data_IF_221387168063
#
_entry.id   IF_221387168063
#
_cell.length_a   1.000
_cell.length_b   1.000
_cell.length_c   1.000
_cell.angle_alpha   90.00
_cell.angle_beta   90.00
_cell.angle_gamma   90.00
#
_symmetry.space_group_name_H-M   'P 1'
#
loop_
_entity.id
_entity.type
_entity.pdbx_description
1 polymer ?
#
# COMPACT_ATOMS: atom_id res chain seq x y z
N UNK A 1 17.84 5.76 -25.35
CA UNK A 1 16.52 5.78 -24.28
C UNK A 1 17.00 4.45 -23.89
N UNK A 2 18.20 4.03 -23.10
CA UNK A 2 18.30 2.89 -22.66
C UNK A 2 17.52 2.37 -21.57
N UNK A 3 16.40 1.35 -22.15
CA UNK A 3 15.64 0.66 -21.21
C UNK A 3 16.46 -0.25 -20.49
N UNK A 4 16.59 0.30 -18.84
CA UNK A 4 17.32 -0.37 -17.60
C UNK A 4 16.25 -1.53 -17.53
N UNK A 5 16.81 -2.66 -17.78
CA UNK A 5 15.64 -3.73 -17.30
C UNK A 5 15.54 -3.84 -15.75
N UNK A 6 14.97 -2.91 -15.00
CA UNK A 6 14.93 -3.03 -13.52
C UNK A 6 14.42 -4.75 -13.19
N UNK A 7 15.83 -5.27 -12.45
CA UNK A 7 14.95 -6.24 -12.04
C UNK A 7 15.11 -6.33 -11.07
N UNK A 8 13.95 -6.79 -10.43
CA UNK A 8 13.74 -6.90 -8.89
C UNK A 8 13.68 -8.03 -8.38
N UNK A 9 14.27 -8.24 -7.37
CA UNK A 9 14.61 -9.71 -6.55
C UNK A 9 13.35 -9.46 -5.91
N UNK A 10 13.10 -10.75 -4.72
CA UNK A 10 11.64 -10.82 -4.78
C UNK A 10 12.04 -10.46 -3.32
N UNK A 11 11.49 -9.29 -2.42
CA UNK A 11 11.47 -9.12 -1.16
C UNK A 11 11.42 -9.34 -0.13
N UNK A 12 12.49 -9.73 0.79
CA UNK A 12 12.47 -10.39 1.91
C UNK A 12 10.98 -9.56 2.67
N UNK A 13 10.17 -10.52 3.27
CA UNK A 13 8.69 -10.29 4.15
C UNK A 13 8.92 -11.49 4.97
N UNK A 14 9.44 -10.98 5.81
CA UNK A 14 9.53 -11.95 7.03
C UNK A 14 8.04 -12.54 7.62
N UNK A 15 7.66 -13.72 7.53
CA UNK A 15 6.43 -14.58 7.88
C UNK A 15 5.09 -14.78 6.56
N UNK A 16 6.06 -13.88 5.13
CA UNK A 16 5.25 -14.23 4.11
C UNK A 16 6.27 -15.10 2.99
N UNK A 17 5.15 -15.75 1.76
CA UNK A 17 5.92 -15.90 0.66
C UNK A 17 6.05 -14.82 -0.63
N UNK A 18 7.12 -14.11 -0.87
CA UNK A 18 6.47 -13.44 -2.18
C UNK A 18 5.74 -14.65 -3.52
N UNK A 19 5.25 -14.49 -4.12
CA UNK A 19 4.31 -15.67 -5.27
C UNK A 19 4.09 -15.04 -6.56
N UNK A 20 4.60 -13.86 -6.52
CA UNK A 20 4.46 -13.41 -7.80
C UNK A 20 4.80 -11.72 -7.21
N UNK A 21 5.66 -11.42 -8.52
CA UNK A 21 6.16 -9.74 -8.90
C UNK A 21 6.64 -9.26 -10.17
N UNK A 22 5.91 -8.36 -11.21
CA UNK A 22 5.59 -7.82 -11.81
C UNK A 22 6.01 -6.14 -11.58
N UNK A 23 6.63 -5.44 -12.43
CA UNK A 23 7.25 -3.91 -12.91
C UNK A 23 6.74 -3.52 -14.07
N UNK A 24 5.42 -3.18 -14.50
CA UNK A 24 5.19 -1.94 -15.40
C UNK A 24 5.74 -0.87 -15.28
N UNK A 25 6.18 -0.56 -16.54
CA UNK A 25 6.05 0.88 -16.41
C UNK A 25 5.03 1.44 -17.63
N UNK A 26 4.68 2.85 -16.69
CA UNK A 26 3.45 3.59 -17.58
C UNK A 26 4.28 4.54 -17.90
N UNK A 27 3.89 5.41 -19.11
CA UNK A 27 3.99 6.68 -19.23
C UNK A 27 3.11 7.46 -20.02
N UNK A 28 2.81 8.53 -19.85
CA UNK A 28 2.04 9.65 -19.85
C UNK A 28 1.30 9.61 -19.26
N UNK A 29 0.75 9.05 -18.28
CA UNK A 29 -0.40 8.42 -17.13
C UNK A 29 -1.24 9.60 -16.71
N UNK A 30 -2.49 9.63 -16.96
CA UNK A 30 -3.30 10.76 -16.50
C UNK A 30 -4.86 10.70 -15.64
N UNK A 31 -4.85 10.97 -14.50
CA UNK A 31 -5.76 10.47 -13.53
C UNK A 31 -6.77 12.14 -13.06
N UNK A 32 -7.66 11.57 -13.28
CA UNK A 32 -8.72 12.67 -12.35
C UNK A 32 -9.20 12.52 -11.16
N UNK A 33 -8.59 12.81 -9.88
CA UNK A 33 -9.25 12.68 -8.83
C UNK A 33 -10.27 13.81 -8.44
N UNK A 34 -11.15 12.98 -8.20
CA UNK A 34 -12.37 14.29 -7.36
C UNK A 34 -12.81 13.95 -6.38
N UNK A 35 -12.85 15.35 -5.28
CA UNK A 35 -13.16 15.29 -4.14
C UNK A 35 -12.18 15.30 -3.44
N UNK A 36 -12.23 15.53 -2.16
CA UNK A 36 -10.89 15.48 -1.02
C UNK A 36 -11.12 13.66 -0.73
N UNK A 37 -9.89 13.02 -0.84
CA UNK A 37 -10.04 11.78 -0.48
C UNK A 37 -8.90 11.55 0.50
N UNK A 38 -8.85 10.99 1.88
CA UNK A 38 -7.75 10.85 2.93
C UNK A 38 -7.03 12.22 3.08
N UNK A 39 -7.41 13.80 2.43
CA UNK A 39 -7.02 15.05 2.74
C UNK A 39 -6.20 15.10 1.61
N UNK A 40 -6.33 14.43 0.55
CA UNK A 40 -5.75 14.68 -0.80
C UNK A 40 -6.84 15.66 -1.32
N UNK A 41 -6.45 16.95 -1.95
CA UNK A 41 -7.10 17.61 -2.53
C UNK A 41 -7.60 17.11 -3.65
N UNK A 42 -8.44 17.56 -4.46
CA UNK A 42 -8.99 16.97 -6.03
C UNK A 42 -8.07 17.52 -6.67
N UNK A 43 -7.40 16.94 -7.74
CA UNK A 43 -6.65 16.93 -8.41
C UNK A 43 -6.47 16.44 -10.08
N UNK A 44 -6.20 16.91 -11.10
CA UNK A 44 -5.82 16.39 -12.32
C UNK A 44 -4.50 16.15 -12.81
N UNK A 45 -3.97 14.81 -12.33
CA UNK A 45 -2.41 14.80 -12.47
C UNK A 45 -2.33 14.24 -14.48
N UNK A 46 -1.60 14.91 -14.56
CA UNK A 46 -1.33 14.12 -16.23
C UNK A 46 0.37 14.33 -16.77
N UNK A 47 0.49 13.58 -17.98
CA UNK A 47 1.61 13.43 -18.28
C UNK A 47 3.07 13.04 -17.27
N UNK A 48 2.77 11.64 -16.62
CA UNK A 48 3.37 11.29 -15.41
C UNK A 48 3.84 10.11 -15.53
N UNK A 49 4.89 9.49 -15.62
CA UNK A 49 5.64 8.10 -15.71
C UNK A 49 6.10 7.97 -14.34
N UNK A 50 5.99 6.84 -14.79
CA UNK A 50 6.40 6.04 -13.23
C UNK A 50 6.26 4.06 -13.76
N UNK A 51 6.82 4.00 -12.40
CA UNK A 51 6.93 2.24 -12.32
C UNK A 51 5.61 1.71 -11.31
N UNK A 52 5.04 0.96 -11.80
CA UNK A 52 4.22 0.06 -10.82
C UNK A 52 4.53 -0.81 -10.43
N UNK A 53 5.33 -1.58 -9.41
CA UNK A 53 5.77 -2.73 -8.77
C UNK A 53 4.41 -3.50 -8.29
N UNK A 54 3.79 -4.34 -8.97
CA UNK A 54 3.10 -5.40 -8.57
C UNK A 54 3.71 -6.04 -7.54
N UNK A 55 3.19 -6.84 -6.17
CA UNK A 55 4.02 -7.77 -5.45
C UNK A 55 2.62 -8.53 -4.67
N UNK A 56 2.96 -9.82 -5.13
CA UNK A 56 1.75 -11.10 -4.73
C UNK A 56 2.19 -11.74 -3.33
N UNK A 57 1.61 -11.17 -2.42
CA UNK A 57 1.93 -12.62 -0.80
C UNK A 57 1.03 -13.34 -0.45
N UNK A 58 1.63 -14.52 -0.15
CA UNK A 58 0.88 -15.65 0.79
C UNK A 58 1.60 -16.12 1.63
N UNK A 59 0.58 -16.78 3.20
CA UNK A 59 1.14 -17.16 4.27
C UNK A 59 0.93 -18.46 3.63
N UNK A 60 1.93 -19.55 4.92
CA UNK A 60 1.85 -20.97 4.65
C UNK A 60 0.30 -21.64 5.38
N UNK A 61 -0.32 -21.89 4.85
CA UNK A 61 -1.81 -22.92 5.67
C UNK A 61 -2.61 -21.75 5.62
N UNK A 62 -2.57 -20.55 4.98
CA UNK A 62 -3.85 -19.40 5.39
C UNK A 62 -4.53 -19.63 4.15
N UNK A 63 -4.29 -20.06 3.30
CA UNK A 63 -4.81 -19.77 1.58
C UNK A 63 -4.79 -18.41 1.50
N UNK A 64 -4.61 -17.46 2.14
CA UNK A 64 -4.91 -15.91 1.48
C UNK A 64 -3.68 -15.50 -0.11
N UNK A 65 -4.40 -14.36 -0.40
CA UNK A 65 -3.82 -14.35 -1.59
C UNK A 65 -3.68 -12.51 -1.88
N UNK A 66 -2.36 -11.65 -1.16
CA UNK A 66 -2.73 -10.49 -1.24
C UNK A 66 -2.01 -9.79 -2.10
N UNK A 67 -2.40 -8.65 -2.93
CA UNK A 67 -1.70 -8.04 -3.92
C UNK A 67 -1.19 -6.41 -3.09
N UNK A 68 -0.11 -5.95 -3.35
CA UNK A 68 0.66 -4.76 -2.89
C UNK A 68 1.17 -4.01 -4.26
N UNK A 69 0.86 -2.56 -4.02
CA UNK A 69 1.36 -2.27 -5.75
C UNK A 69 2.45 -0.98 -4.99
N UNK A 70 3.66 -0.63 -5.34
CA UNK A 70 4.73 0.11 -5.03
C UNK A 70 4.41 1.40 -6.30
N UNK A 71 4.55 2.24 -6.40
CA UNK A 71 4.43 3.73 -7.41
C UNK A 71 5.71 3.71 -7.42
N UNK A 72 6.26 4.25 -7.98
CA UNK A 72 7.64 4.45 -8.17
C UNK A 72 7.66 5.67 -9.52
N UNK A 73 8.30 6.79 -9.33
CA UNK A 73 8.56 7.80 -10.12
C UNK A 73 9.93 7.35 -10.60
N UNK A 74 9.60 7.84 -11.66
CA UNK A 74 10.93 7.40 -13.17
C UNK A 74 12.11 8.13 -12.64
N UNK A 75 11.26 9.77 -12.36
CA UNK A 75 12.32 10.94 -12.57
C UNK A 75 12.03 11.38 -11.15
N UNK A 76 12.82 11.93 -10.64
CA UNK A 76 12.40 13.21 -9.09
C UNK A 76 12.19 12.98 -7.68
N UNK A 77 12.61 11.35 -7.72
CA UNK A 77 12.03 11.13 -6.21
C UNK A 77 12.82 11.58 -5.46
N UNK A 78 11.97 12.25 -4.17
CA UNK A 78 12.45 13.12 -3.43
C UNK A 78 13.02 12.36 -1.84
N UNK A 79 13.57 10.61 -2.07
CA UNK A 79 13.72 9.79 -0.97
C UNK A 79 12.89 10.40 0.18
N UNK A 80 11.09 10.27 -0.25
CA UNK A 80 10.17 10.07 0.71
C UNK A 80 9.68 8.92 0.08
N UNK A 81 9.14 7.88 1.24
CA UNK A 81 8.25 6.72 1.22
C UNK A 81 6.92 7.45 1.78
N UNK A 82 5.96 6.42 1.31
CA UNK A 82 4.46 6.66 1.82
C UNK A 82 3.63 5.65 1.49
N UNK A 83 2.92 5.09 3.05
CA UNK A 83 2.09 4.29 2.84
C UNK A 83 0.85 4.54 3.08
N UNK A 84 0.59 4.04 2.15
CA UNK A 84 -1.34 4.69 2.03
C UNK A 84 -2.85 3.57 2.36
N UNK A 85 -3.13 4.16 3.78
CA UNK A 85 -4.06 3.28 4.16
C UNK A 85 -5.55 3.33 3.41
N UNK A 86 -6.54 2.41 3.66
CA UNK A 86 -7.82 2.34 2.98
C UNK A 86 -8.79 3.26 3.64
N UNK A 87 -10.12 2.14 3.92
CA UNK A 87 -11.09 3.38 4.29
C UNK A 87 -12.51 2.17 4.77
N UNK A 88 -13.61 2.38 5.56
CA UNK A 88 -14.54 1.17 5.66
C UNK A 88 -13.91 -0.40 6.11
N UNK A 89 -14.23 -1.24 5.17
CA UNK A 89 -14.17 -2.63 5.11
C UNK A 89 -12.72 -3.06 3.92
N UNK A 90 -12.33 -1.55 3.33
CA UNK A 90 -11.15 -1.88 2.35
C UNK A 90 -9.73 -1.26 2.93
N UNK A 91 -8.70 -2.05 2.67
CA UNK A 91 -7.53 -2.15 3.00
C UNK A 91 -6.45 -1.29 2.89
N UNK A 92 -6.47 -0.78 1.48
CA UNK A 92 -6.13 0.43 0.77
C UNK A 92 -6.69 0.92 -0.15
N UNK A 93 -5.75 1.88 -1.13
CA UNK A 93 -6.12 2.95 -2.07
C UNK A 93 -5.47 2.96 -2.98
N UNK A 94 -5.44 2.28 -4.10
CA UNK A 94 -4.95 2.62 -5.60
C UNK A 94 -4.46 4.20 -6.07
N UNK A 95 -5.85 4.24 -6.38
CA UNK A 95 -6.09 6.04 -6.37
C UNK A 95 -5.70 6.76 -5.79
N UNK A 96 -5.21 6.86 -4.38
CA UNK A 96 -4.30 7.26 -3.98
C UNK A 96 -2.76 6.89 -4.25
N UNK A 97 -2.20 6.73 -4.70
CA UNK A 97 -0.60 6.38 -5.18
C UNK A 97 -0.26 7.51 -6.12
N UNK A 98 -1.14 7.87 -7.31
CA UNK A 98 -1.23 8.44 -8.10
C UNK A 98 -0.55 9.89 -7.78
N UNK A 99 -1.43 10.92 -6.52
CA UNK A 99 -0.94 11.97 -6.09
C UNK A 99 0.08 11.72 -5.47
N UNK A 100 -0.03 10.65 -4.95
CA UNK A 100 1.36 10.66 -3.81
C UNK A 100 2.69 10.56 -4.70
N UNK A 101 2.55 9.81 -5.90
CA UNK A 101 4.15 9.84 -6.60
C UNK A 101 3.85 10.80 -7.77
N UNK A 102 2.85 11.48 -7.79
CA UNK A 102 3.02 13.01 -8.82
C UNK A 102 3.69 14.08 -8.05
N UNK A 103 3.86 14.11 -6.38
CA UNK A 103 5.00 14.42 -5.45
C UNK A 103 6.18 13.87 -5.10
N UNK A 104 6.34 13.14 -6.19
CA UNK A 104 7.86 12.68 -6.45
C UNK A 104 8.10 11.53 -5.15
N UNK A 105 7.09 11.16 -4.32
CA UNK A 105 7.31 10.02 -3.14
C UNK A 105 7.20 8.37 -3.98
N UNK A 106 8.36 7.95 -3.44
CA UNK A 106 7.64 6.48 -3.22
C UNK A 106 6.29 6.01 -2.77
N UNK A 107 5.59 5.31 -2.91
CA UNK A 107 4.03 4.98 -2.34
C UNK A 107 3.66 3.56 -2.60
N UNK A 108 2.88 3.04 -1.16
CA UNK A 108 2.65 1.74 -1.23
C UNK A 108 1.18 1.68 -0.73
N UNK A 109 0.68 0.73 -1.46
CA UNK A 109 -1.03 0.34 -0.76
C UNK A 109 -1.10 -1.19 -1.05
N UNK A 110 -2.21 -1.80 0.22
CA UNK A 110 -2.59 -2.69 -0.27
C UNK A 110 -3.79 -3.25 -0.72
N UNK A 111 -4.64 -4.57 -0.96
CA UNK A 111 -5.72 -4.87 -0.87
C UNK A 111 -5.92 -5.63 0.51
N UNK A 112 -5.36 -5.67 1.25
CA UNK A 112 -5.30 -6.60 2.57
C UNK A 112 -5.66 -8.24 2.22
N UNK A 113 -5.64 -8.51 1.05
CA UNK A 113 -6.10 -10.13 0.69
C UNK A 113 -7.36 -10.32 0.39
N UNK A 114 -8.20 -9.25 0.06
CA UNK A 114 -10.21 -9.20 -0.23
C UNK A 114 -10.55 -8.15 -0.91
N UNK A 115 -11.49 -8.12 -1.60
CA UNK A 115 -12.15 -7.69 -2.53
C UNK A 115 -12.19 -6.48 -1.43
N UNK A 116 -11.49 -4.97 -2.75
CA UNK A 116 -11.41 -3.90 -2.39
C UNK A 116 -13.04 -2.61 -2.91
N UNK A 117 -14.00 -3.27 -3.18
CA UNK A 117 -15.14 -3.06 -4.17
C UNK A 117 -16.37 -2.91 -3.05
N UNK A 118 -16.25 -3.08 -1.63
CA UNK A 118 -17.07 -2.82 -0.42
C UNK A 118 -16.92 -2.44 0.30
N UNK A 119 -16.80 -0.98 0.66
CA UNK A 119 -16.30 -0.40 1.64
C UNK A 119 -17.47 -0.86 3.46
N UNK A 120 -18.71 -1.03 3.31
CA UNK A 120 -19.76 -1.15 3.76
C UNK A 120 -19.99 -1.74 4.89
N UNK A 121 -19.39 -3.26 4.10
CA UNK A 121 -19.72 -4.34 4.34
C UNK A 121 -18.39 -5.75 4.39
N UNK A 122 -17.97 -6.58 5.03
CA UNK A 122 -16.79 -7.19 5.42
C UNK A 122 -17.31 -8.74 5.34
N UNK A 123 -18.61 -8.99 5.26
CA UNK A 123 -19.58 -10.06 5.52
C UNK A 123 -18.96 -11.21 4.37
N UNK A 124 -18.42 -10.64 2.99
CA UNK A 124 -18.29 -11.92 2.22
C UNK A 124 -16.74 -12.21 2.43
N UNK A 125 -15.84 -11.43 2.67
CA UNK A 125 -14.06 -12.25 3.27
C UNK A 125 -14.12 -12.22 4.56
N UNK A 126 -14.68 -11.47 5.75
CA UNK A 126 -14.52 -11.94 6.86
C UNK A 126 -15.03 -12.92 8.00
N UNK A 127 -15.71 -13.43 6.88
CA UNK A 127 -16.60 -14.82 7.35
C UNK A 127 -16.65 -15.98 6.50
N UNK A 128 -15.64 -17.21 6.85
CA UNK A 128 -16.02 -18.46 6.14
C UNK A 128 -17.28 -18.81 6.05
N UNK A 129 -18.19 -19.00 7.17
CA UNK A 129 -19.26 -19.17 6.81
C UNK A 129 -20.30 -18.10 7.87
N UNK A 130 -21.83 -18.09 8.31
CA UNK A 130 -22.49 -17.76 8.45
C UNK A 130 -22.03 -18.00 10.56
N UNK A 131 -21.77 -16.88 10.86
CA UNK A 131 -21.52 -17.02 12.40
C UNK A 131 -20.14 -17.53 12.77
N UNK A 132 -19.05 -18.36 11.07
CA UNK A 132 -17.77 -18.32 11.61
C UNK A 132 -16.43 -17.58 11.07
N UNK A 133 -15.72 -16.80 11.48
CA UNK A 133 -15.37 -15.92 11.49
C UNK A 133 -13.63 -16.41 10.77
N UNK A 134 -13.32 -16.03 9.62
CA UNK A 134 -11.86 -15.92 8.77
C UNK A 134 -10.81 -14.92 9.88
N UNK A 135 -10.34 -15.96 10.87
CA UNK A 135 -9.48 -15.50 11.72
C UNK A 135 -8.42 -14.48 11.13
N UNK A 136 -7.77 -15.16 9.92
CA UNK A 136 -6.58 -14.76 9.38
C UNK A 136 -6.56 -13.69 8.61
N UNK A 137 -7.89 -13.74 7.85
CA UNK A 137 -8.00 -12.35 6.90
C UNK A 137 -8.38 -11.27 7.98
N UNK A 138 -9.19 -11.18 9.16
CA UNK A 138 -9.17 -9.87 10.65
C UNK A 138 -7.70 -10.04 10.66
N UNK A 139 -6.99 -10.68 11.09
CA UNK A 139 -5.58 -10.28 11.90
C UNK A 139 -4.61 -9.61 10.76
N UNK A 140 -4.96 -10.09 9.71
CA UNK A 140 -4.35 -9.39 8.31
C UNK A 140 -4.50 -7.78 8.32
N UNK A 141 -6.25 -7.66 7.83
CA UNK A 141 -7.02 -6.45 8.26
C UNK A 141 -6.68 -5.54 9.37
N UNK A 142 -6.88 -6.30 10.29
CA UNK A 142 -6.41 -5.54 11.55
C UNK A 142 -5.03 -4.77 11.70
N UNK A 143 -3.79 -5.95 11.21
CA UNK A 143 -2.17 -5.33 11.26
C UNK A 143 -1.38 -5.39 10.55
N UNK A 144 -1.67 -7.11 10.23
CA UNK A 144 -0.20 -7.64 9.76
C UNK A 144 0.30 -7.30 8.44
N UNK A 145 -1.04 -6.86 7.41
CA UNK A 145 -1.01 -6.77 6.07
C UNK A 145 -0.77 -5.34 5.62
N UNK A 146 -0.71 -4.56 6.89
CA UNK A 146 -0.27 -2.76 6.70
C UNK A 146 1.45 -3.20 7.07
N UNK A 147 1.85 -3.87 8.08
CA UNK A 147 3.38 -4.16 8.19
C UNK A 147 4.08 -4.13 7.14
N UNK A 148 3.53 -5.79 6.61
CA UNK A 148 4.33 -6.65 5.57
C UNK A 148 4.08 -5.72 4.26
N UNK A 149 3.08 -4.83 3.86
CA UNK A 149 3.27 -3.86 2.68
C UNK A 149 4.12 -2.75 2.95
N UNK A 150 3.99 -2.42 4.31
CA UNK A 150 5.65 -1.10 4.72
C UNK A 150 7.04 -1.98 4.48
N UNK A 151 7.35 -2.94 4.93
CA UNK A 151 8.78 -3.98 4.77
C UNK A 151 9.12 -4.22 3.18
N UNK A 152 7.73 -4.54 2.55
CA UNK A 152 8.09 -4.64 0.76
C UNK A 152 8.15 -3.78 0.04
N UNK A 153 7.64 -2.43 0.70
CA UNK A 153 7.64 -1.63 -0.11
C UNK A 153 8.42 -0.62 -0.02
N UNK A 154 9.21 -0.66 0.62
CA UNK A 154 10.54 0.01 1.25
C UNK A 154 11.80 -0.86 0.91
N UNK A 155 11.97 -1.80 0.85
CA UNK A 155 12.85 -2.67 -0.61
C UNK A 155 12.51 -2.72 -1.54
N UNK A 156 11.48 -2.56 -2.28
CA UNK A 156 11.02 -2.72 -3.83
C UNK A 156 11.62 -0.88 -4.03
N UNK A 157 11.12 0.27 -2.93
CA UNK A 157 12.03 1.36 -3.41
C UNK A 157 13.30 1.68 -3.36
N UNK A 158 13.93 0.94 -2.24
CA UNK A 158 15.54 1.03 -1.94
C UNK A 158 16.09 -0.23 -3.17
N UNK A 159 15.45 -1.18 -3.85
CA UNK A 159 16.25 -1.73 -5.19
C UNK A 159 16.00 -1.12 -6.26
N UNK A 160 14.51 -0.31 -6.58
CA UNK A 160 15.08 0.41 -7.72
C UNK A 160 15.65 1.93 -7.97
N UNK A 161 15.67 2.85 -6.59
CA UNK A 161 16.52 4.09 -6.48
C UNK A 161 17.93 3.54 -6.03
N UNK A 162 18.08 2.59 -5.68
CA UNK A 162 19.71 1.96 -5.35
C UNK A 162 20.18 2.92 -4.03
N UNK A 163 18.77 3.41 -3.00
CA UNK A 163 18.90 3.86 -1.57
C UNK A 163 17.57 4.03 -0.79
N UNK A 164 17.83 3.59 0.61
CA UNK A 164 16.58 3.60 0.82
C UNK A 164 16.06 4.81 1.11
N UNK A 165 14.79 5.00 1.16
CA UNK A 165 13.79 5.82 1.55
C UNK A 165 14.69 6.92 2.97
N UNK A 166 14.81 8.04 2.95
CA UNK A 166 15.34 8.89 3.93
C UNK A 166 14.21 9.46 4.95
N UNK A 167 13.18 9.31 4.68
CA UNK A 167 11.88 9.19 5.24
C UNK A 167 10.63 8.57 5.13
N UNK A 168 10.14 7.71 6.23
CA UNK A 168 8.54 7.21 5.64
C UNK A 168 7.80 7.67 6.94
N UNK A 169 6.58 8.03 5.80
CA UNK A 169 5.30 8.89 6.13
C UNK A 169 3.71 7.82 6.20
N UNK A 170 3.04 7.68 7.16
CA UNK A 170 1.76 7.18 6.66
C UNK A 170 0.59 7.96 6.77
N UNK A 171 -0.24 8.08 5.74
CA UNK A 171 -1.18 8.39 5.32
C UNK A 171 -2.97 8.15 5.27
N UNK A 172 -3.61 7.81 6.07
CA UNK A 172 -5.20 7.44 6.07
C UNK A 172 -6.21 7.98 6.76
N UNK A 173 -7.08 7.90 6.12
CA UNK A 173 -8.28 8.51 7.15
C UNK A 173 -9.39 7.18 7.73
N UNK A 174 -10.26 7.78 8.49
CA UNK A 174 -11.05 6.24 8.73
C UNK A 174 -10.48 5.12 9.45
N UNK A 175 -10.86 3.56 8.78
CA UNK A 175 -9.72 2.61 8.78
C UNK A 175 -8.39 3.08 8.20
N UNK A 176 -7.74 3.58 7.70
CA UNK A 176 -6.73 4.19 7.29
C UNK A 176 -5.88 5.00 8.45
N UNK A 177 -7.19 5.71 9.36
CA UNK A 177 -6.33 6.40 10.48
C UNK A 177 -6.16 5.35 11.66
N UNK A 178 -7.30 4.52 11.73
CA UNK A 178 -6.40 2.90 12.55
C UNK A 178 -5.42 2.63 12.26
N UNK A 179 -5.50 2.20 10.88
CA UNK A 179 -4.23 1.41 11.01
C UNK A 179 -3.25 2.27 10.61
N UNK A 180 -2.71 3.69 10.33
CA UNK A 180 -1.63 4.41 11.20
C UNK A 180 -1.55 4.36 12.50
N UNK A 181 -2.80 4.24 13.74
CA UNK A 181 -2.22 4.39 14.86
C UNK A 181 -1.78 2.62 15.35
N UNK A 182 -2.33 2.10 14.73
CA UNK A 182 -1.77 0.32 14.70
C UNK A 182 -0.59 0.33 14.49
N UNK A 183 0.35 0.62 13.45
CA UNK A 183 1.22 0.84 13.07
C UNK A 183 2.46 1.72 14.26
N UNK A 184 2.03 2.77 14.90
CA UNK A 184 2.40 3.01 15.72
C UNK A 184 2.31 2.44 16.95
N UNK A 185 1.61 1.93 17.65
CA UNK A 185 1.49 0.80 18.23
C UNK A 185 2.59 -0.69 18.48
N UNK A 186 2.25 -1.11 17.24
CA UNK A 186 2.81 -2.64 17.24
C UNK A 186 4.30 -2.35 16.05
N UNK A 187 4.01 -1.41 15.16
CA UNK A 187 5.69 -1.46 14.61
C UNK A 187 5.98 0.04 14.30
N UNK A 188 6.70 0.40 15.80
CA UNK A 188 7.04 1.91 15.92
C UNK A 188 8.33 2.24 14.87
N UNK A 189 8.67 1.34 14.06
CA UNK A 189 10.13 1.58 13.13
C UNK A 189 9.57 1.85 11.54
N UNK A 190 7.96 1.32 11.61
CA UNK A 190 7.77 1.74 10.36
C UNK A 190 7.21 2.86 9.43
N UNK A 191 7.27 3.78 10.41
CA UNK A 191 7.19 5.45 9.84
C UNK A 191 7.63 6.33 10.59
N UNK A 192 8.34 7.37 10.42
CA UNK A 192 9.23 8.37 10.91
C UNK A 192 7.71 9.87 11.09
N UNK A 193 6.71 9.47 10.60
CA UNK A 193 5.25 10.27 10.85
C UNK A 193 4.22 9.56 10.15
N UNK A 194 3.41 9.75 11.16
CA UNK A 194 2.11 9.08 10.96
C UNK A 194 0.60 10.31 10.56
N UNK A 195 -0.27 10.17 9.56
CA UNK A 195 -1.23 11.21 9.10
C UNK A 195 -2.55 10.44 9.38
N UNK A 196 -2.99 9.98 10.79
CA UNK A 196 -4.10 9.28 11.01
C UNK A 196 -5.43 10.19 11.24
N UNK A 197 -6.17 10.53 10.23
CA UNK A 197 -7.42 11.04 10.10
C UNK A 197 -8.45 10.37 10.72
N UNK A 198 -9.45 10.90 11.85
CA UNK A 198 -10.78 10.67 11.94
C UNK A 198 -10.67 8.78 12.40
N UNK A 199 -9.52 8.74 13.39
CA UNK A 199 -8.98 7.07 13.17
C UNK A 199 -10.30 6.44 13.69
N UNK A 200 -10.71 4.90 12.95
CA UNK A 200 -11.73 4.39 13.66
C UNK A 200 -10.81 3.21 14.55
N UNK A 201 -10.79 4.29 16.06
CA UNK A 201 -9.76 3.67 17.25
C UNK A 201 -11.05 3.57 18.37
N UNK A 202 -11.37 2.84 19.35
CA UNK A 202 -11.88 2.74 20.85
C UNK A 202 -11.16 3.50 21.49
#
# INVERSE_FOLDING_TARGET
MLYLLITFGAPNVPGAVVTSLTAPVFHGYAVNIIGESNNWPGQNITGFDFCQVNVSLTHRGTGDYVNNQVWLALTGWNSIFLGVGGGGYVSGSWQLLAPAVERCYAAVATDGGHAQNNSGDATSWALVSEGDVNENILLDFASRLVHEMTVLGKAVTTSFYGSAPKYAYWQGCSTGGRQGLMEAQMFPNDYDGIVALAPAIN
#
